data_IF_759551486287
#
_entry.id   IF_759551486287
#
_cell.length_a   1.000
_cell.length_b   1.000
_cell.length_c   1.000
_cell.angle_alpha   90.00
_cell.angle_beta   90.00
_cell.angle_gamma   90.00
#
_symmetry.space_group_name_H-M   'P 1'
#
loop_
_entity.id
_entity.type
_entity.pdbx_description
1 polymer ?
#
# COMPACT_ATOMS: atom_id res chain seq x y z
N UNK A 1 -55.01 35.29 -38.26
CA UNK A 1 -53.13 35.53 -38.81
C UNK A 1 -52.32 34.90 -37.28
N UNK A 2 -51.49 34.16 -37.43
CA UNK A 2 -50.53 33.71 -36.85
C UNK A 2 -50.11 34.30 -34.98
N UNK A 3 -49.98 33.23 -34.76
CA UNK A 3 -49.51 32.45 -33.80
C UNK A 3 -48.25 33.05 -33.38
N UNK A 4 -48.23 32.66 -31.87
CA UNK A 4 -46.72 32.52 -31.17
C UNK A 4 -47.37 31.57 -29.75
N UNK A 5 -46.67 30.68 -29.52
CA UNK A 5 -46.69 29.94 -28.27
C UNK A 5 -45.81 30.73 -27.43
N UNK A 6 -46.07 30.26 -26.57
CA UNK A 6 -44.89 30.65 -25.03
C UNK A 6 -44.76 29.25 -24.56
N UNK A 7 -43.54 28.45 -25.25
CA UNK A 7 -43.06 27.22 -24.61
C UNK A 7 -41.72 27.18 -24.19
N UNK A 8 -41.62 26.36 -22.46
CA UNK A 8 -41.09 25.90 -22.00
C UNK A 8 -39.84 26.74 -21.77
N UNK A 9 -39.67 26.96 -20.43
CA UNK A 9 -38.38 27.77 -19.78
C UNK A 9 -38.09 26.43 -18.59
N UNK A 10 -38.56 25.15 -18.76
CA UNK A 10 -37.50 24.57 -17.50
C UNK A 10 -36.29 24.38 -17.70
N UNK A 11 -35.31 24.64 -17.36
CA UNK A 11 -33.93 24.48 -17.34
C UNK A 11 -33.52 24.16 -15.91
N UNK A 12 -34.26 22.72 -15.75
CA UNK A 12 -33.69 22.13 -14.52
C UNK A 12 -31.80 22.11 -15.18
N UNK A 13 -31.33 22.46 -14.53
CA UNK A 13 -29.81 22.28 -14.30
C UNK A 13 -29.38 20.81 -13.60
N UNK A 14 -29.48 19.72 -14.53
CA UNK A 14 -29.01 18.41 -13.52
C UNK A 14 -27.70 19.31 -14.34
N UNK A 15 -26.83 19.11 -12.88
CA UNK A 15 -25.31 19.28 -12.26
C UNK A 15 -25.40 17.53 -12.52
N UNK A 16 -24.58 17.38 -13.53
CA UNK A 16 -23.58 16.07 -13.61
C UNK A 16 -22.71 16.18 -12.74
N UNK A 17 -22.47 15.84 -11.35
CA UNK A 17 -22.16 15.31 -10.53
C UNK A 17 -21.69 14.28 -10.93
N UNK A 18 -20.61 14.24 -11.94
CA UNK A 18 -19.78 12.67 -12.02
C UNK A 18 -18.79 12.66 -11.43
N UNK A 19 -19.31 11.99 -9.82
CA UNK A 19 -18.24 11.35 -9.07
C UNK A 19 -17.17 10.45 -10.17
N UNK A 20 -16.46 10.34 -9.90
CA UNK A 20 -15.13 10.27 -10.33
C UNK A 20 -14.58 8.75 -9.16
N UNK A 21 -15.94 8.19 -9.54
CA UNK A 21 -15.46 6.80 -9.61
C UNK A 21 -13.63 6.35 -9.31
N UNK A 22 -12.88 6.75 -8.41
CA UNK A 22 -11.49 6.48 -8.44
C UNK A 22 -11.77 4.57 -8.88
N UNK A 23 -11.44 3.95 -9.93
CA UNK A 23 -11.54 3.21 -10.23
C UNK A 23 -9.97 2.57 -9.40
N UNK A 24 -10.07 1.07 -8.38
CA UNK A 24 -9.27 0.15 -8.00
C UNK A 24 -8.36 -0.28 -8.87
N UNK A 25 -7.46 -0.09 -9.02
CA UNK A 25 -6.30 -0.65 -10.02
C UNK A 25 -5.73 -1.94 -9.40
N UNK A 26 -5.46 -2.63 -10.09
CA UNK A 26 -4.60 -4.27 -10.05
C UNK A 26 -3.47 -4.25 -10.19
N UNK A 27 -2.62 -4.29 -9.46
CA UNK A 27 -0.65 -4.29 -9.26
C UNK A 27 -0.12 -5.41 -8.93
N UNK A 28 0.28 -6.31 -10.52
CA UNK A 28 1.13 -7.33 -9.82
C UNK A 28 2.64 -7.18 -9.34
N UNK A 29 3.37 -6.80 -8.18
CA UNK A 29 4.40 -6.27 -7.82
C UNK A 29 4.60 -7.63 -7.14
N UNK A 30 6.68 -7.54 -8.31
CA UNK A 30 7.47 -8.45 -7.50
C UNK A 30 8.63 -7.65 -7.01
N UNK A 31 9.15 -8.40 -5.92
CA UNK A 31 10.27 -7.95 -5.17
C UNK A 31 11.26 -9.37 -5.32
N UNK A 32 12.34 -8.62 -6.01
CA UNK A 32 13.55 -9.37 -5.80
C UNK A 32 15.06 -9.09 -5.10
N UNK A 33 15.22 -9.87 -4.00
CA UNK A 33 16.23 -10.11 -3.37
C UNK A 33 17.42 -9.59 -4.18
N UNK A 34 18.24 -8.54 -4.35
CA UNK A 34 19.59 -8.99 -5.71
C UNK A 34 20.81 -8.58 -4.77
N UNK A 35 20.68 -8.67 -3.06
CA UNK A 35 21.55 -8.71 -2.53
C UNK A 35 22.79 -9.97 -2.75
N UNK A 36 24.14 -10.20 -2.27
CA UNK A 36 24.66 -11.12 -2.24
C UNK A 36 24.86 -12.14 -1.26
N UNK A 37 24.60 -11.83 -0.10
CA UNK A 37 24.33 -12.54 0.83
C UNK A 37 23.39 -12.61 2.38
N UNK A 38 22.78 -11.49 1.84
CA UNK A 38 21.77 -10.77 3.14
C UNK A 38 20.23 -11.48 2.63
N UNK A 39 20.03 -11.66 3.40
CA UNK A 39 18.46 -11.85 3.84
C UNK A 39 17.14 -10.94 3.87
N UNK A 40 16.36 -10.96 2.95
CA UNK A 40 14.97 -9.57 3.33
C UNK A 40 14.21 -10.29 4.59
N UNK A 41 13.88 -9.70 5.74
CA UNK A 41 13.10 -10.21 6.60
C UNK A 41 11.62 -9.68 5.57
N UNK A 42 10.55 -10.40 6.55
CA UNK A 42 8.73 -10.12 5.67
C UNK A 42 9.01 -8.23 5.64
N UNK A 43 8.33 -8.16 4.59
CA UNK A 43 7.91 -6.92 3.88
C UNK A 43 6.56 -6.01 4.12
N UNK A 44 6.47 -5.51 5.02
CA UNK A 44 5.29 -4.76 5.53
C UNK A 44 4.70 -3.78 4.42
N UNK A 45 3.98 -3.59 3.76
CA UNK A 45 3.19 -2.81 2.54
C UNK A 45 1.59 -1.92 2.73
N UNK A 46 2.30 -0.80 3.04
CA UNK A 46 0.62 0.06 3.64
C UNK A 46 0.68 1.28 2.54
N UNK A 47 -0.06 1.92 2.58
CA UNK A 47 -0.18 3.42 1.94
C UNK A 47 0.21 4.39 2.69
N UNK A 48 0.88 5.26 2.01
CA UNK A 48 1.61 6.56 2.44
C UNK A 48 0.50 7.12 3.59
N UNK A 49 -0.49 7.35 3.55
CA UNK A 49 -1.56 7.77 4.28
C UNK A 49 -0.69 7.33 5.89
N UNK A 50 -0.25 6.10 6.06
CA UNK A 50 -0.15 5.64 7.22
C UNK A 50 1.21 6.07 7.48
N UNK A 51 1.57 7.36 7.06
CA UNK A 51 3.39 7.56 7.27
C UNK A 51 3.18 8.27 8.79
N UNK A 52 1.96 8.54 9.50
CA UNK A 52 2.10 8.85 11.12
C UNK A 52 2.27 7.55 11.76
N UNK A 53 2.00 6.26 11.23
CA UNK A 53 1.78 5.23 11.85
C UNK A 53 3.17 4.27 12.00
N UNK A 54 3.99 4.64 10.93
CA UNK A 54 5.57 4.11 10.64
C UNK A 54 6.70 5.52 11.54
N UNK A 55 6.59 6.65 11.10
CA UNK A 55 7.15 8.02 11.41
C UNK A 55 6.83 8.62 12.83
N UNK A 56 7.50 9.39 13.16
CA UNK A 56 7.32 10.43 14.28
C UNK A 56 8.25 11.73 14.12
N UNK A 57 8.17 12.49 13.49
CA UNK A 57 9.18 13.33 12.99
C UNK A 57 10.41 12.83 12.39
N UNK A 58 11.62 12.97 12.88
CA UNK A 58 12.59 12.50 12.45
C UNK A 58 13.34 10.92 12.39
N UNK A 59 12.57 10.17 13.54
CA UNK A 59 12.67 9.15 14.29
C UNK A 59 11.29 8.44 13.10
N UNK A 60 11.63 6.60 13.99
CA UNK A 60 10.48 6.02 13.39
C UNK A 60 10.08 5.62 15.02
N UNK A 61 8.83 4.50 14.73
CA UNK A 61 7.83 5.02 16.29
C UNK A 61 8.49 3.46 16.41
N UNK A 62 8.08 3.16 17.95
CA UNK A 62 8.45 1.95 18.45
C UNK A 62 8.52 0.73 18.00
N UNK A 63 7.15 0.74 17.43
CA UNK A 63 6.32 -0.61 16.65
C UNK A 63 7.24 -0.59 15.26
N UNK A 64 7.71 0.23 14.46
CA UNK A 64 8.45 0.56 13.26
C UNK A 64 9.78 0.04 13.76
N UNK A 65 10.70 0.46 14.65
CA UNK A 65 11.90 0.26 15.17
C UNK A 65 12.31 -1.53 15.49
N UNK A 66 10.73 -1.87 15.83
CA UNK A 66 10.86 -2.96 16.33
C UNK A 66 10.93 -4.40 14.81
N UNK A 67 10.02 -3.78 14.01
CA UNK A 67 9.88 -4.28 12.77
C UNK A 67 11.74 -4.22 11.78
N UNK A 68 12.32 -2.60 12.23
CA UNK A 68 13.39 -2.43 11.70
C UNK A 68 14.44 -3.12 12.55
N UNK A 69 14.97 -3.58 13.38
CA UNK A 69 15.90 -4.09 14.26
C UNK A 69 15.63 -5.56 14.29
N UNK A 70 14.26 -6.26 14.15
CA UNK A 70 14.09 -7.66 14.27
C UNK A 70 13.73 -8.51 13.36
N UNK A 71 13.13 -7.04 12.01
CA UNK A 71 12.48 -8.51 11.17
C UNK A 71 11.18 -8.60 11.40
N UNK A 72 10.21 -8.51 12.81
CA UNK A 72 9.45 -8.81 12.92
C UNK A 72 8.05 -7.80 12.95
N UNK A 73 7.27 -8.10 12.02
CA UNK A 73 6.06 -6.80 11.45
C UNK A 73 5.16 -7.06 12.18
N UNK A 74 5.02 -7.84 13.18
CA UNK A 74 3.90 -7.95 14.13
C UNK A 74 3.23 -6.85 15.14
N UNK A 75 4.33 -6.03 15.45
CA UNK A 75 3.87 -4.98 16.38
C UNK A 75 3.43 -3.68 15.23
N UNK A 76 4.16 -3.42 14.17
CA UNK A 76 3.72 -2.62 13.30
C UNK A 76 2.79 -3.01 12.34
N UNK A 77 2.05 -4.26 12.15
CA UNK A 77 0.87 -4.52 11.69
C UNK A 77 0.05 -4.17 12.50
N UNK A 78 -0.02 -4.50 13.93
CA UNK A 78 -1.10 -4.80 15.02
C UNK A 78 -1.66 -2.54 15.55
N UNK A 79 -0.35 -2.03 14.79
CA UNK A 79 -0.76 -0.84 14.73
C UNK A 79 -1.65 0.16 13.82
N UNK A 80 -0.82 -0.56 12.59
CA UNK A 80 -1.46 0.44 11.45
C UNK A 80 -3.05 -0.79 11.11
N UNK A 81 -3.31 -1.77 11.25
CA UNK A 81 -4.58 -2.09 11.35
C UNK A 81 -4.47 -2.77 9.86
N UNK A 82 -5.84 -3.38 9.37
CA UNK A 82 -6.19 -4.04 8.38
C UNK A 82 -5.49 -3.43 6.93
N UNK A 83 -5.09 -2.16 7.22
CA UNK A 83 -4.39 -1.44 5.81
C UNK A 83 -2.96 -2.34 5.69
N UNK A 84 -2.56 -2.68 6.71
CA UNK A 84 -1.17 -3.12 6.60
C UNK A 84 -0.90 -4.63 5.20
N UNK A 85 -0.39 -4.49 4.57
CA UNK A 85 -0.34 -6.26 4.08
C UNK A 85 1.33 -6.56 4.94
N UNK A 86 2.04 -7.78 4.55
CA UNK A 86 2.38 -8.47 5.03
C UNK A 86 3.41 -9.66 3.79
N UNK A 87 3.88 -9.07 3.38
CA UNK A 87 4.90 -10.37 2.44
C UNK A 87 5.98 -10.77 2.76
N UNK A 88 6.10 -12.58 2.51
CA UNK A 88 7.04 -13.38 3.22
C UNK A 88 7.73 -13.92 2.08
N UNK A 89 9.13 -14.28 2.08
CA UNK A 89 9.94 -14.97 1.72
C UNK A 89 9.81 -16.42 2.01
N UNK A 90 10.32 -17.40 1.19
CA UNK A 90 10.62 -18.68 1.91
C UNK A 90 11.54 -19.57 2.45
N UNK A 91 12.45 -18.25 2.56
CA UNK A 91 14.08 -19.08 3.71
C UNK A 91 13.90 -18.74 4.82
N UNK A 92 15.02 -19.69 5.11
CA UNK A 92 15.50 -19.74 6.74
C UNK A 92 14.62 -20.20 7.28
N UNK A 93 14.51 -21.01 9.04
CA UNK A 93 13.76 -20.60 9.61
C UNK A 93 13.29 -19.53 10.20
N UNK A 94 12.09 -18.73 10.23
CA UNK A 94 11.36 -19.38 10.12
C UNK A 94 10.19 -19.53 8.79
N UNK A 95 11.03 -19.43 7.84
CA UNK A 95 10.38 -19.20 6.20
C UNK A 95 9.88 -18.58 6.03
N UNK A 96 10.22 -16.78 6.29
CA UNK A 96 9.46 -15.98 5.96
C UNK A 96 10.88 -14.94 5.42
N UNK A 97 12.16 -15.36 5.35
CA UNK A 97 12.91 -14.94 4.83
C UNK A 97 13.11 -15.23 3.15
N UNK A 98 13.54 -13.90 2.73
CA UNK A 98 13.83 -13.45 0.95
C UNK A 98 15.31 -13.63 0.56
N UNK A 99 15.93 -14.96 0.22
CA UNK A 99 17.31 -15.14 0.01
C UNK A 99 17.76 -14.67 -1.16
N UNK A 100 19.08 -14.14 -1.42
CA UNK A 100 19.66 -13.58 -2.19
C UNK A 100 19.25 -14.26 -4.31
N UNK A 101 18.87 -13.76 -4.73
CA UNK A 101 18.41 -14.10 -5.93
C UNK A 101 17.27 -14.65 -6.20
N UNK A 102 16.19 -14.29 -5.16
CA UNK A 102 15.02 -15.11 -4.98
C UNK A 102 13.93 -13.61 -5.33
N UNK A 103 13.18 -14.12 -5.58
CA UNK A 103 11.85 -13.34 -5.83
C UNK A 103 10.74 -13.47 -4.93
N UNK A 104 9.66 -12.49 -4.25
CA UNK A 104 8.56 -12.95 -3.93
C UNK A 104 7.53 -12.00 -5.06
N UNK A 105 6.15 -12.68 -5.40
CA UNK A 105 5.30 -11.92 -6.38
C UNK A 105 3.73 -12.38 -5.83
N UNK A 106 3.22 -10.72 -5.67
CA UNK A 106 2.17 -10.72 -4.98
C UNK A 106 1.19 -9.84 -5.57
N UNK A 107 -0.15 -9.84 -5.70
CA UNK A 107 -1.36 -8.90 -6.81
C UNK A 107 -1.73 -8.11 -4.98
N UNK A 108 -1.75 -6.83 -5.43
CA UNK A 108 -2.42 -5.48 -4.94
C UNK A 108 -3.30 -4.80 -5.26
N UNK A 109 -4.62 -5.13 -4.90
CA UNK A 109 -5.68 -4.29 -5.69
C UNK A 109 -6.02 -3.07 -4.40
N UNK A 110 -5.48 -1.64 -5.17
CA UNK A 110 -5.78 -0.78 -4.75
C UNK A 110 -5.79 0.56 -5.13
N UNK A 111 -6.76 1.53 -4.68
CA UNK A 111 -7.20 3.20 -5.23
C UNK A 111 -5.94 4.09 -4.83
N UNK A 112 -4.88 3.56 -3.85
CA UNK A 112 -3.88 4.49 -3.19
C UNK A 112 -3.12 4.42 -4.70
N UNK A 113 -2.51 6.06 -4.63
CA UNK A 113 -1.31 6.31 -5.37
C UNK A 113 -0.19 6.38 -5.36
N UNK A 114 0.24 5.60 -3.62
CA UNK A 114 1.74 5.53 -3.24
C UNK A 114 1.70 4.83 -2.17
N UNK A 115 2.69 3.76 -2.03
CA UNK A 115 2.93 3.14 -0.97
C UNK A 115 3.93 3.23 -0.47
N UNK A 116 4.56 2.79 0.58
CA UNK A 116 5.67 2.02 1.29
C UNK A 116 5.78 0.97 1.75
N UNK A 117 6.88 0.28 1.54
CA UNK A 117 7.62 -0.99 1.84
C UNK A 117 8.72 -0.92 2.73
N UNK A 118 8.84 -1.37 3.74
CA UNK A 118 9.43 -1.71 5.36
C UNK A 118 10.19 -2.96 5.72
N UNK A 119 11.11 -2.87 5.57
CA UNK A 119 11.80 -4.57 5.77
C UNK A 119 13.38 -4.43 6.42
N UNK A 120 13.01 -5.31 7.45
CA UNK A 120 14.86 -5.84 8.24
C UNK A 120 15.55 -6.12 6.88
N UNK A 121 17.25 -5.51 6.53
CA UNK A 121 18.01 -6.65 5.80
C UNK A 121 18.67 -7.32 6.87
N UNK A 122 18.56 -8.79 7.01
CA UNK A 122 19.37 -9.36 7.67
C UNK A 122 20.86 -9.90 7.48
N UNK A 123 21.34 -9.88 8.17
CA UNK A 123 23.00 -10.31 7.77
C UNK A 123 22.85 -11.74 7.50
#
# INVERSE_FOLDING_TARGET
>A
MKKTLLTAGAISAFTLLSASASLAASYKITITNHMDSELIAPIVIVATAHDKDIFRGNYVTREAEEQILTGDPAKLVARIGSDASVVHGEDGPPGVLLAPGKSVTFQLDTKVQMLRFLAMVAP
#
